data_IF_964703668344
#
_entry.id   IF_964703668344
#
_cell.length_a   1.000
_cell.length_b   1.000
_cell.length_c   1.000
_cell.angle_alpha   90.00
_cell.angle_beta   90.00
_cell.angle_gamma   90.00
#
_symmetry.space_group_name_H-M   'P 1'
#
loop_
_entity.id
_entity.type
_entity.pdbx_description
1 polymer ?
#
# COMPACT_ATOMS: atom_id res chain seq x y z
N UNK A 1 8.64 -54.81 47.46
CA UNK A 1 9.30 -55.87 47.43
C UNK A 1 9.62 -56.55 46.05
N UNK A 2 10.87 -56.41 45.69
CA UNK A 2 11.44 -56.77 44.57
C UNK A 2 10.32 -57.69 43.33
N UNK A 3 10.52 -56.98 42.37
CA UNK A 3 11.80 -56.43 41.29
C UNK A 3 10.57 -57.72 40.44
N UNK A 4 10.98 -57.39 38.74
CA UNK A 4 12.01 -57.44 37.39
C UNK A 4 11.54 -56.68 36.52
N UNK A 5 12.62 -56.25 35.81
CA UNK A 5 13.11 -55.70 34.67
C UNK A 5 12.78 -56.68 33.44
N UNK A 6 12.01 -56.18 32.42
CA UNK A 6 12.83 -56.76 30.91
C UNK A 6 12.07 -55.22 29.97
N UNK A 7 12.87 -55.08 29.60
CA UNK A 7 13.27 -53.88 27.68
C UNK A 7 14.02 -54.75 27.19
N UNK A 8 13.84 -55.39 26.09
CA UNK A 8 14.23 -54.36 25.37
C UNK A 8 13.38 -54.53 23.52
N UNK A 9 13.10 -53.38 22.46
CA UNK A 9 12.93 -54.34 21.49
C UNK A 9 12.46 -52.55 20.61
N UNK A 10 13.59 -51.99 20.04
CA UNK A 10 14.08 -51.51 18.60
C UNK A 10 12.38 -52.06 18.02
N UNK A 11 12.06 -50.73 17.74
CA UNK A 11 11.28 -50.73 16.75
C UNK A 11 11.02 -49.11 15.82
N UNK A 12 12.32 -48.16 15.16
CA UNK A 12 11.76 -47.15 14.80
C UNK A 12 10.58 -47.18 13.61
N UNK A 13 9.06 -45.90 14.23
CA UNK A 13 8.34 -46.01 14.00
C UNK A 13 8.25 -44.43 13.25
N UNK A 14 9.16 -44.08 12.31
CA UNK A 14 9.17 -42.27 12.18
C UNK A 14 8.22 -42.02 11.25
N UNK A 15 7.30 -41.41 11.56
CA UNK A 15 6.42 -40.86 10.89
C UNK A 15 6.41 -39.61 10.29
N UNK A 16 6.87 -40.02 9.05
CA UNK A 16 7.23 -39.14 8.28
C UNK A 16 5.93 -38.62 7.55
N UNK A 17 5.78 -37.33 7.80
CA UNK A 17 4.85 -36.30 6.56
C UNK A 17 4.19 -36.60 6.19
N UNK A 18 2.79 -35.74 6.34
CA UNK A 18 1.63 -35.38 5.35
C UNK A 18 1.43 -34.21 5.77
N UNK A 19 1.68 -33.40 6.66
CA UNK A 19 1.47 -31.93 7.06
C UNK A 19 1.83 -31.55 5.55
N UNK A 20 1.21 -31.35 4.85
CA UNK A 20 0.32 -30.60 3.67
C UNK A 20 0.16 -29.35 4.07
N UNK A 21 1.21 -28.42 4.51
CA UNK A 21 1.22 -27.14 4.39
C UNK A 21 1.18 -25.91 3.65
N UNK A 22 -0.39 -26.02 2.81
CA UNK A 22 -0.63 -25.09 2.16
C UNK A 22 0.10 -23.87 2.39
N UNK A 23 1.11 -23.61 1.98
CA UNK A 23 1.69 -22.08 2.02
C UNK A 23 1.46 -21.71 0.76
N UNK A 24 -0.16 -21.07 1.07
CA UNK A 24 -0.30 -19.78 0.16
C UNK A 24 0.11 -19.65 -1.43
N UNK A 25 -1.87 -19.64 -1.51
CA UNK A 25 -1.75 -18.83 -3.38
C UNK A 25 -1.83 -17.41 -3.06
N UNK A 26 -1.14 -17.00 -2.55
CA UNK A 26 -0.82 -15.56 -2.50
C UNK A 26 0.48 -15.11 -2.98
N UNK A 27 0.97 -15.55 -3.68
CA UNK A 27 2.20 -15.37 -4.77
C UNK A 27 1.98 -15.48 -6.27
N UNK A 28 0.77 -15.69 -6.18
CA UNK A 28 0.18 -16.12 -7.24
C UNK A 28 -0.92 -15.27 -7.98
N UNK A 29 -1.37 -14.47 -7.26
CA UNK A 29 -1.92 -13.22 -8.04
C UNK A 29 -1.55 -11.63 -8.00
N UNK A 30 -0.02 -11.72 -8.48
CA UNK A 30 0.77 -10.48 -8.79
C UNK A 30 0.40 -10.15 -10.01
N UNK A 31 -0.97 -9.18 -9.57
CA UNK A 31 -1.21 -8.27 -10.68
C UNK A 31 -1.31 -8.15 -12.17
N UNK A 32 -2.08 -9.21 -12.51
CA UNK A 32 -1.81 -9.72 -13.94
C UNK A 32 -1.42 -8.33 -14.70
N UNK A 33 -0.59 -8.88 -15.79
CA UNK A 33 -0.42 -7.96 -16.67
C UNK A 33 0.03 -6.69 -16.54
N UNK A 34 0.66 -6.38 -15.29
CA UNK A 34 1.63 -5.35 -14.47
C UNK A 34 3.24 -5.67 -14.43
N UNK A 35 4.02 -5.00 -13.99
CA UNK A 35 5.70 -5.28 -14.20
C UNK A 35 5.63 -4.88 -12.92
N UNK A 36 4.63 -4.78 -11.86
CA UNK A 36 5.05 -4.69 -10.33
C UNK A 36 5.24 -5.89 -9.83
N UNK A 37 6.60 -5.53 -8.90
CA UNK A 37 6.71 -6.98 -7.97
C UNK A 37 5.65 -7.10 -6.72
N UNK A 38 5.10 -5.48 -6.31
CA UNK A 38 4.21 -5.82 -5.22
C UNK A 38 2.82 -5.42 -5.41
N UNK A 39 2.00 -5.81 -5.14
CA UNK A 39 0.81 -5.48 -5.74
C UNK A 39 0.16 -4.45 -5.05
N UNK A 40 -0.31 -3.34 -5.44
CA UNK A 40 -0.81 -2.25 -4.83
C UNK A 40 -2.54 -2.73 -4.48
N UNK A 41 -2.65 -2.63 -3.16
CA UNK A 41 -4.11 -2.64 -2.84
C UNK A 41 -4.79 -1.43 -2.23
N UNK A 42 -6.24 -1.41 -2.68
CA UNK A 42 -6.76 -2.58 -3.61
C UNK A 42 -6.40 -2.22 -4.75
N UNK A 43 -7.00 -3.48 -4.94
CA UNK A 43 -6.45 -4.18 -6.58
C UNK A 43 -7.24 -4.00 -7.32
N UNK A 44 -8.53 -2.75 -7.86
CA UNK A 44 -9.50 -2.98 -8.50
C UNK A 44 -9.95 -3.45 -9.56
N UNK A 45 -10.98 -4.80 -9.64
CA UNK A 45 -11.20 -5.05 -11.12
C UNK A 45 -12.21 -4.38 -11.65
N UNK A 46 -13.31 -4.11 -12.01
CA UNK A 46 -13.47 -2.57 -12.47
C UNK A 46 -13.05 -1.50 -12.31
N UNK A 47 -12.89 -1.04 -13.68
CA UNK A 47 -11.83 -0.23 -14.24
C UNK A 47 -13.35 1.13 -14.71
N UNK A 48 -13.11 2.17 -14.44
CA UNK A 48 -13.65 3.32 -15.29
C UNK A 48 -13.13 3.50 -16.55
N UNK A 49 -14.15 3.88 -17.64
CA UNK A 49 -13.43 4.21 -18.94
C UNK A 49 -12.61 5.69 -18.92
N UNK A 50 -11.51 5.35 -19.18
CA UNK A 50 -10.30 6.57 -19.26
C UNK A 50 -10.65 7.29 -20.22
N UNK A 51 -11.28 7.21 -21.23
CA UNK A 51 -11.74 8.13 -22.27
C UNK A 51 -13.04 9.44 -21.54
N UNK A 52 -13.32 8.95 -20.36
CA UNK A 52 -14.64 9.36 -19.99
C UNK A 52 -14.17 10.05 -18.39
N UNK A 53 -13.37 10.37 -18.39
CA UNK A 53 -11.89 10.65 -17.09
C UNK A 53 -12.72 12.33 -16.64
N UNK A 54 -12.86 13.14 -17.31
CA UNK A 54 -13.41 14.53 -17.16
C UNK A 54 -14.94 14.40 -16.58
N UNK A 55 -15.72 13.39 -17.03
CA UNK A 55 -17.10 13.33 -16.64
C UNK A 55 -17.39 11.81 -15.22
N UNK A 56 -16.35 11.46 -14.79
CA UNK A 56 -16.11 10.26 -13.62
C UNK A 56 -17.27 11.07 -12.40
N UNK A 57 -17.78 10.42 -11.96
CA UNK A 57 -17.98 10.36 -10.40
C UNK A 57 -16.79 10.23 -9.61
N UNK A 58 -17.47 10.76 -8.36
CA UNK A 58 -16.37 11.10 -7.23
C UNK A 58 -15.53 9.07 -6.95
N UNK A 59 -16.77 8.21 -6.98
CA UNK A 59 -16.43 6.82 -6.72
C UNK A 59 -15.39 6.65 -8.24
N UNK A 60 -15.45 6.78 -8.79
CA UNK A 60 -15.11 6.33 -10.32
C UNK A 60 -13.72 7.29 -10.46
N UNK A 61 -13.55 8.50 -9.97
CA UNK A 61 -12.75 8.92 -10.26
C UNK A 61 -11.43 8.63 -9.15
N UNK A 62 -12.02 7.95 -7.34
CA UNK A 62 -10.85 7.30 -6.72
C UNK A 62 -10.02 5.86 -7.15
N UNK A 63 -11.44 5.13 -8.21
CA UNK A 63 -10.67 3.80 -8.33
C UNK A 63 -9.94 4.56 -9.56
N UNK A 64 -9.77 5.21 -10.88
CA UNK A 64 -9.18 5.68 -11.76
C UNK A 64 -8.13 6.03 -11.47
N UNK A 65 -8.07 7.12 -10.14
CA UNK A 65 -6.75 7.64 -10.05
C UNK A 65 -5.68 6.87 -9.17
N UNK A 66 -6.51 6.01 -8.41
CA UNK A 66 -5.22 4.49 -7.93
C UNK A 66 -5.05 3.58 -8.77
N UNK A 67 -5.90 3.29 -9.87
CA UNK A 67 -5.52 2.50 -10.96
C UNK A 67 -4.64 3.13 -12.48
N UNK A 68 -4.34 4.65 -11.89
CA UNK A 68 -3.64 5.47 -13.38
C UNK A 68 -2.42 4.28 -14.34
N UNK A 69 -1.81 3.89 -13.47
CA UNK A 69 -0.42 2.70 -13.70
C UNK A 69 -1.27 1.63 -15.15
N UNK A 70 -2.32 1.15 -14.79
CA UNK A 70 -3.35 0.39 -15.91
C UNK A 70 -3.93 0.89 -17.01
N UNK A 71 -4.27 2.02 -17.09
CA UNK A 71 -5.05 3.12 -17.71
C UNK A 71 -3.91 3.61 -18.79
N UNK A 72 -3.19 3.45 -18.59
CA UNK A 72 -1.87 4.21 -19.99
C UNK A 72 -0.43 3.67 -19.61
N UNK A 73 -0.06 2.91 -20.72
CA UNK A 73 1.35 2.94 -21.25
C UNK A 73 2.34 3.70 -20.04
N UNK A 74 3.54 3.02 -19.35
CA UNK A 74 4.32 3.88 -18.50
C UNK A 74 5.42 3.17 -18.09
N UNK A 75 6.50 3.53 -17.63
CA UNK A 75 7.26 2.74 -16.77
C UNK A 75 7.32 2.69 -15.80
N UNK A 76 8.24 1.42 -15.31
CA UNK A 76 8.06 0.86 -13.62
C UNK A 76 9.57 1.30 -13.08
N UNK A 77 9.13 2.48 -12.05
CA UNK A 77 10.86 2.88 -11.31
C UNK A 77 10.31 2.03 -10.26
N UNK A 78 12.44 1.39 -9.94
CA UNK A 78 11.88 0.52 -8.85
C UNK A 78 12.36 1.21 -8.02
N UNK A 79 12.45 1.05 -6.79
CA UNK A 79 12.69 1.07 -5.21
C UNK A 79 13.84 -0.06 -5.13
N UNK A 80 15.02 0.91 -4.42
CA UNK A 80 15.85 -0.38 -3.42
C UNK A 80 15.60 -0.68 -2.05
N UNK A 81 16.32 -0.89 -1.45
CA UNK A 81 15.75 -1.49 -0.03
C UNK A 81 14.71 -0.27 0.86
N UNK A 82 13.74 -0.04 1.16
CA UNK A 82 12.76 0.58 1.39
C UNK A 82 12.81 0.43 3.58
N UNK A 83 13.11 1.94 4.13
CA UNK A 83 12.84 1.92 5.44
C UNK A 83 11.80 2.50 5.80
N UNK A 84 11.04 1.88 6.89
CA UNK A 84 9.53 2.09 7.09
C UNK A 84 9.56 3.83 7.83
N UNK A 85 8.90 4.69 7.41
CA UNK A 85 9.04 6.40 8.31
C UNK A 85 8.46 5.49 9.88
N UNK A 86 9.14 5.77 10.46
CA UNK A 86 9.00 5.93 12.34
C UNK A 86 8.15 7.08 12.91
N UNK A 87 7.17 6.49 13.74
CA UNK A 87 5.80 7.46 14.04
C UNK A 87 7.01 8.81 15.05
N UNK A 88 6.07 9.82 14.79
CA UNK A 88 6.94 11.25 15.82
C UNK A 88 6.01 10.74 17.10
N UNK A 89 6.80 10.88 18.39
CA UNK A 89 6.72 11.10 19.50
C UNK A 89 5.17 12.30 19.82
N UNK A 90 5.26 13.00 19.44
CA UNK A 90 4.10 14.11 19.63
C UNK A 90 3.29 14.22 17.87
N UNK A 91 1.75 13.31 18.17
CA UNK A 91 1.20 13.32 17.30
C UNK A 91 0.54 14.68 17.03
N UNK A 92 0.10 14.71 15.68
CA UNK A 92 -0.64 16.06 15.57
C UNK A 92 -2.45 15.33 15.88
N UNK A 93 -2.98 15.96 16.65
CA UNK A 93 -4.76 15.64 17.07
C UNK A 93 -5.63 16.71 16.82
N UNK A 94 -4.97 18.02 17.36
CA UNK A 94 -6.33 19.86 17.33
C UNK A 94 -5.75 20.49 16.40
N UNK A 95 -5.29 20.01 15.16
CA UNK A 95 -5.25 20.84 13.62
C UNK A 95 -6.86 21.32 13.30
N UNK A 96 -6.86 22.86 14.02
CA UNK A 96 -7.63 24.05 13.17
C UNK A 96 -6.90 24.97 12.64
N UNK A 97 -7.84 25.59 11.62
CA UNK A 97 -7.74 26.58 10.76
C UNK A 97 -8.84 27.70 10.87
N UNK A 98 -8.63 29.14 10.71
CA UNK A 98 -9.73 29.95 10.78
C UNK A 98 -9.17 30.71 8.96
N UNK A 99 -10.90 30.28 8.35
CA UNK A 99 -11.01 31.20 6.96
C UNK A 99 -12.85 32.21 6.99
N UNK A 100 -12.31 33.02 7.03
CA UNK A 100 -13.61 33.97 6.93
C UNK A 100 -13.99 33.79 8.51
N UNK A 101 -13.57 34.06 9.30
CA UNK A 101 -13.98 34.25 10.51
C UNK A 101 -14.63 33.16 11.67
N UNK A 102 -14.61 31.44 10.46
CA UNK A 102 -15.11 30.88 10.82
C UNK A 102 -14.02 29.45 11.41
N UNK A 103 -13.89 28.74 12.25
CA UNK A 103 -13.06 27.52 12.81
C UNK A 103 -13.98 26.57 11.98
N UNK A 104 -12.37 25.87 11.29
CA UNK A 104 -12.30 24.58 10.72
C UNK A 104 -11.64 23.48 11.13
N UNK A 105 -12.03 22.16 11.59
CA UNK A 105 -10.97 21.66 11.81
C UNK A 105 -10.00 20.44 10.29
N UNK A 106 -9.18 19.66 10.90
CA UNK A 106 -8.55 19.27 9.89
C UNK A 106 -9.37 18.10 9.37
N UNK A 107 -10.36 17.06 9.94
CA UNK A 107 -11.34 16.38 9.31
C UNK A 107 -12.57 17.15 8.67
N UNK A 108 -12.63 18.28 8.75
CA UNK A 108 -13.28 18.88 7.91
C UNK A 108 -12.76 19.64 6.40
N UNK A 109 -11.77 19.53 6.20
CA UNK A 109 -10.77 19.79 5.34
C UNK A 109 -11.36 18.37 4.56
N UNK A 110 -10.87 17.08 4.81
CA UNK A 110 -10.40 15.98 4.47
C UNK A 110 -12.21 15.74 3.64
N UNK A 111 -12.92 15.84 4.73
CA UNK A 111 -14.68 15.54 3.88
C UNK A 111 -15.25 16.61 2.87
N UNK A 112 -14.58 18.13 2.74
CA UNK A 112 -14.76 18.87 1.77
C UNK A 112 -13.69 18.85 0.25
N UNK A 113 -12.87 18.18 1.07
CA UNK A 113 -11.88 18.21 -0.46
C UNK A 113 -11.67 16.91 -0.96
N UNK A 114 -12.63 15.75 -0.42
CA UNK A 114 -12.62 14.68 -0.68
C UNK A 114 -11.09 13.92 -1.26
N UNK A 115 -10.74 13.87 0.48
CA UNK A 115 -9.32 13.48 0.31
C UNK A 115 -9.32 12.09 0.15
N UNK A 116 -8.23 11.63 -0.46
CA UNK A 116 -8.21 10.26 -0.60
C UNK A 116 -7.22 9.75 0.35
N UNK A 117 -5.96 10.18 0.88
CA UNK A 117 -4.79 10.12 1.51
C UNK A 117 -4.38 11.30 1.73
N UNK A 118 -3.89 11.65 2.91
CA UNK A 118 -3.03 12.50 3.76
C UNK A 118 -1.85 12.31 4.36
N UNK A 119 -0.45 11.99 4.00
CA UNK A 119 0.75 12.20 5.44
C UNK A 119 1.25 13.45 5.78
N UNK A 120 1.24 13.53 6.95
CA UNK A 120 2.37 14.72 7.89
C UNK A 120 3.28 13.67 8.77
N UNK A 121 4.19 14.55 8.10
CA UNK A 121 5.72 14.56 8.41
C UNK A 121 6.40 15.69 9.51
N UNK A 122 7.24 15.29 10.85
CA UNK A 122 7.77 15.84 11.33
C UNK A 122 8.79 15.50 11.93
N UNK A 123 10.17 16.66 11.09
CA UNK A 123 11.41 16.09 11.35
C UNK A 123 11.91 14.22 10.79
N UNK A 124 11.09 14.07 9.47
CA UNK A 124 10.78 13.06 9.15
C UNK A 124 10.39 11.54 9.89
N UNK A 125 9.74 12.30 10.88
CA UNK A 125 8.53 10.91 11.52
C UNK A 125 7.30 11.73 11.24
N UNK A 126 6.55 10.30 11.04
CA UNK A 126 4.96 10.26 11.20
C UNK A 126 4.22 11.25 11.62
N UNK A 127 3.88 12.32 11.96
CA UNK A 127 3.01 12.92 13.18
C UNK A 127 1.33 12.52 13.09
N UNK A 128 1.08 12.48 11.76
CA UNK A 128 -0.17 12.00 10.75
C UNK A 128 -0.43 11.58 9.76
N UNK A 129 -1.20 10.27 9.61
CA UNK A 129 -1.56 9.38 8.50
C UNK A 129 -3.08 9.29 8.00
N UNK A 130 -3.28 9.62 7.16
CA UNK A 130 -4.93 9.06 6.89
C UNK A 130 -4.80 8.65 5.65
N UNK A 131 -6.09 7.60 5.16
CA UNK A 131 -6.23 6.62 3.73
C UNK A 131 -7.47 6.45 4.23
N UNK A 132 -8.26 7.34 3.21
CA UNK A 132 -9.44 6.76 2.49
C UNK A 132 -10.14 5.71 1.64
N UNK A 133 -11.03 5.60 1.60
CA UNK A 133 -11.43 5.13 0.39
C UNK A 133 -11.24 3.55 0.05
N UNK A 134 -10.87 2.86 1.18
CA UNK A 134 -10.03 1.55 1.41
C UNK A 134 -8.29 1.63 0.72
N UNK A 135 -7.80 2.37 0.66
CA UNK A 135 -6.48 2.74 0.42
C UNK A 135 -5.81 2.71 1.55
N UNK A 136 -4.25 2.00 1.26
CA UNK A 136 -3.61 1.43 2.19
C UNK A 136 -2.08 2.02 1.74
N UNK A 137 -0.85 1.73 2.75
CA UNK A 137 0.20 2.07 2.40
C UNK A 137 1.15 1.75 0.99
N UNK A 138 0.43 0.81 0.45
CA UNK A 138 0.42 -0.10 -0.76
C UNK A 138 -0.60 0.69 -1.81
N UNK A 139 -1.24 1.46 -1.80
CA UNK A 139 -1.96 2.14 -2.90
C UNK A 139 -0.91 2.84 -3.99
N UNK A 140 -0.90 3.00 -5.22
CA UNK A 140 -0.68 3.73 -6.26
C UNK A 140 -1.39 5.11 -6.09
N UNK A 141 -1.31 6.35 -6.78
CA UNK A 141 -1.93 7.71 -6.92
C UNK A 141 -1.27 8.34 -8.10
N UNK A 142 -1.94 8.85 -9.15
CA UNK A 142 -1.37 9.58 -10.11
C UNK A 142 -1.53 10.67 -9.47
N UNK A 143 0.14 11.35 -9.47
CA UNK A 143 0.92 12.49 -9.03
C UNK A 143 0.05 13.93 -9.98
N UNK A 144 -0.19 13.68 -11.22
CA UNK A 144 -0.65 14.53 -12.30
C UNK A 144 0.51 15.43 -12.29
N UNK A 145 0.07 16.94 -12.07
CA UNK A 145 1.02 17.67 -12.17
C UNK A 145 2.56 17.54 -11.68
N UNK A 146 2.23 17.20 -10.42
CA UNK A 146 3.60 17.04 -9.20
C UNK A 146 4.18 16.06 -9.80
N UNK A 147 4.14 15.09 -10.44
CA UNK A 147 5.05 14.29 -11.18
C UNK A 147 6.16 14.98 -12.19
N UNK A 148 5.93 16.12 -12.51
CA UNK A 148 7.20 16.99 -13.16
C UNK A 148 8.39 17.08 -12.76
N UNK A 149 8.05 17.50 -11.31
CA UNK A 149 9.57 18.25 -10.87
C UNK A 149 10.21 16.76 -10.30
N UNK A 150 9.97 15.11 -10.29
CA UNK A 150 10.75 14.16 -10.94
C UNK A 150 11.48 13.98 -12.59
N UNK A 151 12.56 15.41 -12.37
CA UNK A 151 13.21 15.02 -13.52
C UNK A 151 13.99 13.83 -13.83
N UNK A 152 13.50 13.57 -14.84
CA UNK A 152 14.55 12.08 -15.39
C UNK A 152 15.72 12.82 -16.29
N UNK A 153 16.71 12.38 -14.92
CA UNK A 153 18.22 12.97 -15.91
C UNK A 153 18.41 11.73 -16.62
N UNK A 154 18.49 12.20 -18.12
CA UNK A 154 18.67 10.52 -19.02
C UNK A 154 20.70 10.65 -18.69
N UNK A 155 20.88 9.92 -17.84
CA UNK A 155 22.35 10.20 -17.76
C UNK A 155 22.73 8.97 -16.91
N UNK A 156 22.33 7.64 -16.97
CA UNK A 156 22.95 6.49 -16.27
C UNK A 156 23.12 5.23 -16.56
N UNK A 157 23.86 4.94 -18.05
CA UNK A 157 24.33 3.75 -18.34
C UNK A 157 25.37 3.90 -17.35
N UNK A 158 24.75 2.32 -16.38
CA UNK A 158 25.75 1.96 -15.49
C UNK A 158 26.51 1.10 -17.02
N UNK A 159 27.78 0.77 -16.76
CA UNK A 159 28.88 -0.17 -17.26
C UNK A 159 28.27 -1.44 -17.60
#
# INVERSE_FOLDING_TARGET
MKSKVFNPGLLSGVVISLCSVLLAPAAQAACTGTELSICPAPFDAPLPDPHNMLTWSQTDRVIGFRNDYRNYAGDVFHHGNAVPLQAAAKRLTDASYRVNGQTWNLQDYLRRQNVSGMLVLKNGKVAWKYLAEGNTDTTLWTSRSVGQIRGCHPGGRGD
#
